data_IF_615671352933
#
_entry.id   IF_615671352933
#
_cell.length_a   1.000
_cell.length_b   1.000
_cell.length_c   1.000
_cell.angle_alpha   90.00
_cell.angle_beta   90.00
_cell.angle_gamma   90.00
#
_symmetry.space_group_name_H-M   'P 1'
#
loop_
_entity.id
_entity.type
_entity.pdbx_description
1 polymer ?
#
# COMPACT_ATOMS: atom_id res chain seq x y z
N UNK A 1 -27.02 9.69 78.98
CA UNK A 1 -27.64 9.71 78.23
C UNK A 1 -27.21 10.41 76.48
N UNK A 2 -26.81 9.91 76.05
CA UNK A 2 -25.75 10.22 74.53
C UNK A 2 -26.62 10.44 73.37
N UNK A 3 -26.21 11.30 73.05
CA UNK A 3 -27.26 12.23 71.77
C UNK A 3 -26.30 11.78 70.42
N UNK A 4 -26.76 10.70 69.34
CA UNK A 4 -26.24 10.46 68.40
C UNK A 4 -26.36 11.49 67.63
N UNK A 5 -24.48 11.67 66.92
CA UNK A 5 -24.12 12.38 65.76
C UNK A 5 -24.25 11.24 64.78
N UNK A 6 -25.05 11.61 63.29
CA UNK A 6 -25.11 11.42 61.89
C UNK A 6 -23.63 12.16 61.53
N UNK A 7 -22.95 11.08 61.08
CA UNK A 7 -21.66 11.53 59.88
C UNK A 7 -22.13 10.94 58.54
N UNK A 8 -22.52 11.60 57.96
CA UNK A 8 -23.22 11.04 56.33
C UNK A 8 -21.82 11.05 55.60
N UNK A 9 -21.43 10.07 54.94
CA UNK A 9 -20.37 9.72 54.29
C UNK A 9 -20.78 9.93 52.69
N UNK A 10 -20.69 10.61 51.88
CA UNK A 10 -20.60 10.96 50.47
C UNK A 10 -19.46 10.22 49.94
N UNK A 11 -19.61 9.25 48.86
CA UNK A 11 -18.45 8.49 48.84
C UNK A 11 -19.19 8.81 47.19
N UNK A 12 -18.11 10.03 46.18
CA UNK A 12 -17.82 10.10 45.29
C UNK A 12 -17.20 8.98 44.05
N UNK A 13 -18.22 8.44 43.25
CA UNK A 13 -17.86 7.65 42.25
C UNK A 13 -17.40 8.28 41.02
N UNK A 14 -15.87 8.18 40.83
CA UNK A 14 -15.23 8.81 39.70
C UNK A 14 -15.15 7.25 38.59
N UNK A 15 -16.30 7.70 37.97
CA UNK A 15 -16.11 7.08 36.33
C UNK A 15 -15.16 7.15 35.53
N UNK A 16 -14.38 6.53 35.11
CA UNK A 16 -13.15 5.92 34.55
C UNK A 16 -13.52 5.97 32.89
N UNK A 17 -13.42 7.20 32.41
CA UNK A 17 -13.72 7.15 30.90
C UNK A 17 -12.92 6.17 30.39
N UNK A 18 -12.88 5.25 30.24
CA UNK A 18 -12.17 4.02 29.29
C UNK A 18 -12.14 4.61 27.69
N UNK A 19 -11.36 5.26 27.92
CA UNK A 19 -11.20 6.14 26.26
C UNK A 19 -11.18 4.73 25.28
N UNK A 20 -11.32 4.48 24.75
CA UNK A 20 -11.41 3.86 23.43
C UNK A 20 -9.91 4.02 22.41
N UNK A 21 -9.29 3.15 21.76
CA UNK A 21 -8.10 3.45 21.45
C UNK A 21 -9.02 4.22 19.79
N UNK A 22 -8.38 5.87 19.78
CA UNK A 22 -8.44 6.31 18.70
C UNK A 22 -8.01 5.30 16.99
N UNK A 23 -9.04 4.61 16.70
CA UNK A 23 -8.68 4.07 15.17
C UNK A 23 -7.35 4.57 14.80
N UNK A 24 -5.88 3.93 14.71
CA UNK A 24 -4.91 4.62 14.28
C UNK A 24 -5.04 4.55 13.06
N UNK A 25 -5.19 6.37 12.43
CA UNK A 25 -4.72 6.63 11.15
C UNK A 25 -4.20 5.49 10.12
N UNK A 26 -4.17 5.47 9.50
CA UNK A 26 -2.94 4.92 8.46
C UNK A 26 -2.20 5.72 8.23
N UNK A 27 -0.73 5.43 8.16
CA UNK A 27 0.53 6.36 7.74
C UNK A 27 0.35 6.73 6.69
N UNK A 28 -0.66 5.63 5.07
CA UNK A 28 -0.45 5.50 3.91
C UNK A 28 -1.99 5.91 3.86
N UNK A 29 -2.06 7.03 2.84
CA UNK A 29 -3.57 6.98 2.42
C UNK A 29 -3.72 6.17 1.02
N UNK A 30 -4.56 5.28 1.61
CA UNK A 30 -4.36 4.25 0.37
C UNK A 30 -5.79 4.26 0.23
N UNK A 31 -5.60 4.10 -1.31
CA UNK A 31 -6.78 4.08 -2.29
C UNK A 31 -7.02 3.08 -3.56
N UNK A 32 -7.97 2.78 -3.72
CA UNK A 32 -8.55 1.70 -4.77
C UNK A 32 -7.48 2.04 -6.20
N UNK A 33 -7.32 0.89 -6.92
CA UNK A 33 -6.96 1.51 -8.35
C UNK A 33 -8.19 1.80 -9.35
N UNK A 34 -7.87 3.21 -9.35
CA UNK A 34 -9.00 3.81 -10.38
C UNK A 34 -8.02 4.20 -11.75
N UNK A 35 -8.60 3.58 -13.04
CA UNK A 35 -8.02 3.04 -13.89
C UNK A 35 -8.21 4.29 -15.21
N UNK A 36 -9.49 4.86 -14.24
CA UNK A 36 -10.02 6.05 -15.36
C UNK A 36 -9.89 7.68 -14.65
N UNK A 37 -9.32 7.51 -13.51
CA UNK A 37 -8.76 8.86 -13.18
C UNK A 37 -7.33 9.04 -13.49
N UNK A 38 -7.25 10.01 -13.96
CA UNK A 38 -5.86 10.92 -14.47
C UNK A 38 -5.10 11.84 -13.59
N UNK A 39 -4.38 11.33 -12.92
CA UNK A 39 -3.46 12.47 -12.00
C UNK A 39 -3.00 13.70 -12.59
N UNK A 40 -3.33 14.94 -12.28
CA UNK A 40 -2.68 16.10 -12.63
C UNK A 40 -1.07 16.05 -12.76
N UNK A 41 -0.68 16.45 -13.76
CA UNK A 41 0.66 16.34 -14.17
C UNK A 41 1.51 15.22 -14.32
N UNK A 42 0.52 14.06 -14.51
CA UNK A 42 0.85 12.81 -14.73
C UNK A 42 0.90 12.65 -16.60
N UNK A 43 -0.16 13.62 -17.41
CA UNK A 43 -0.60 13.56 -18.77
C UNK A 43 0.94 13.44 -19.49
N UNK A 44 1.98 14.70 -19.12
CA UNK A 44 2.86 15.38 -20.05
C UNK A 44 4.28 14.20 -19.33
N UNK A 45 4.49 13.75 -18.56
CA UNK A 45 4.96 13.02 -18.15
C UNK A 45 4.78 11.40 -18.68
N UNK A 46 3.56 10.97 -18.72
CA UNK A 46 3.19 9.48 -19.26
C UNK A 46 3.66 9.49 -20.39
N UNK A 47 3.46 10.90 -21.65
CA UNK A 47 3.61 10.72 -22.83
C UNK A 47 5.12 10.48 -22.69
N UNK A 48 6.18 11.29 -22.12
CA UNK A 48 7.15 10.99 -22.14
C UNK A 48 7.83 9.56 -22.15
N UNK A 49 7.07 8.58 -20.51
CA UNK A 49 7.41 7.58 -20.50
C UNK A 49 7.03 6.51 -21.46
N UNK A 50 5.69 6.78 -22.20
CA UNK A 50 5.04 5.70 -23.24
C UNK A 50 5.12 6.72 -24.36
N UNK A 51 6.10 6.67 -25.40
CA UNK A 51 6.58 7.62 -26.61
C UNK A 51 5.03 7.25 -27.13
N UNK A 52 4.44 6.18 -27.47
CA UNK A 52 2.97 5.38 -28.27
C UNK A 52 2.03 5.71 -27.47
N UNK A 53 1.89 6.49 -26.58
CA UNK A 53 0.86 6.78 -25.88
C UNK A 53 -0.81 7.37 -26.97
N UNK A 54 -1.35 6.95 -26.90
CA UNK A 54 -2.82 7.75 -26.69
C UNK A 54 -3.79 8.08 -25.90
N UNK A 55 -2.75 9.84 -25.83
CA UNK A 55 -3.16 10.44 -24.73
C UNK A 55 -2.80 10.03 -23.26
N UNK A 56 -3.78 9.29 -22.52
CA UNK A 56 -3.05 8.48 -21.14
C UNK A 56 -3.11 7.26 -21.08
N UNK A 57 -3.67 6.54 -22.34
CA UNK A 57 -3.14 5.07 -22.46
C UNK A 57 -1.93 4.69 -23.75
N UNK A 58 -1.01 3.67 -22.77
CA UNK A 58 -0.19 3.48 -24.01
C UNK A 58 -0.65 1.64 -23.92
N UNK A 59 -0.39 1.11 -25.36
CA UNK A 59 -0.44 -0.47 -25.27
C UNK A 59 0.76 -0.40 -25.34
N UNK A 60 1.56 -1.80 -24.57
CA UNK A 60 2.59 -2.44 -25.07
C UNK A 60 2.90 -3.71 -24.58
N UNK A 61 3.35 -4.47 -25.78
CA UNK A 61 3.68 -5.56 -25.46
C UNK A 61 5.07 -5.63 -24.94
N UNK A 62 5.30 -6.77 -23.42
CA UNK A 62 5.52 -7.70 -22.83
C UNK A 62 5.91 -9.06 -22.24
N UNK A 63 6.95 -9.54 -23.46
CA UNK A 63 7.18 -10.76 -23.70
C UNK A 63 6.01 -11.11 -24.36
N UNK A 64 4.83 -12.27 -23.80
CA UNK A 64 3.85 -13.09 -24.61
C UNK A 64 2.63 -12.31 -24.47
N UNK A 65 2.84 -10.76 -23.29
CA UNK A 65 1.23 -10.28 -22.88
C UNK A 65 1.50 -8.88 -23.71
N UNK A 66 0.10 -8.37 -23.89
CA UNK A 66 -0.10 -7.87 -24.31
C UNK A 66 -0.95 -6.66 -23.05
N UNK A 67 -0.14 -5.41 -22.49
CA UNK A 67 -0.72 -4.55 -21.00
C UNK A 67 -1.04 -3.23 -21.78
N UNK A 68 -2.31 -2.93 -21.70
CA UNK A 68 -2.77 -1.65 -21.78
C UNK A 68 -2.00 -0.58 -20.38
N UNK A 69 -1.58 -0.03 -20.20
CA UNK A 69 -0.95 1.21 -19.05
C UNK A 69 -1.76 2.34 -19.35
N UNK A 70 -1.91 2.74 -17.89
CA UNK A 70 -2.70 4.09 -17.54
C UNK A 70 -1.52 4.76 -16.07
N UNK A 71 -1.60 5.67 -16.17
CA UNK A 71 -0.94 7.03 -14.94
C UNK A 71 -1.20 6.63 -13.86
N UNK A 72 -0.71 6.13 -12.69
CA UNK A 72 -1.13 5.75 -11.81
C UNK A 72 -1.19 6.94 -10.33
N UNK A 73 0.14 6.94 -10.44
CA UNK A 73 0.83 8.26 -9.31
C UNK A 73 1.77 9.34 -9.88
N UNK A 74 2.02 10.64 -9.31
CA UNK A 74 2.91 11.08 -9.70
C UNK A 74 3.77 11.82 -8.22
N UNK A 75 4.76 11.08 -7.77
CA UNK A 75 5.59 11.21 -6.46
C UNK A 75 6.60 11.70 -6.60
N UNK A 76 6.80 13.04 -6.06
CA UNK A 76 8.18 13.40 -5.83
C UNK A 76 9.39 13.03 -5.13
N UNK A 77 10.57 12.53 -5.55
CA UNK A 77 11.85 11.91 -4.91
C UNK A 77 12.66 13.13 -4.69
N UNK A 78 12.49 14.12 -5.46
CA UNK A 78 13.31 15.53 -4.77
C UNK A 78 13.18 16.15 -5.58
N UNK A 79 13.46 18.02 -5.54
CA UNK A 79 13.29 19.35 -6.51
C UNK A 79 13.24 18.83 -7.84
N UNK A 80 14.12 18.20 -8.24
CA UNK A 80 14.40 17.97 -10.15
C UNK A 80 13.74 16.57 -10.13
N UNK A 81 13.71 15.64 -9.56
CA UNK A 81 12.77 14.45 -9.90
C UNK A 81 11.46 13.60 -9.25
N UNK A 82 10.97 13.07 -10.36
CA UNK A 82 9.46 12.34 -10.13
C UNK A 82 9.42 11.21 -10.11
N UNK A 83 9.13 10.31 -9.70
CA UNK A 83 8.14 8.70 -10.06
C UNK A 83 6.88 9.05 -10.76
N UNK A 84 6.98 8.73 -12.20
CA UNK A 84 5.57 8.49 -12.50
C UNK A 84 5.28 6.84 -12.43
N UNK A 85 4.33 6.47 -11.66
CA UNK A 85 3.57 5.13 -11.26
C UNK A 85 2.66 5.11 -11.99
N UNK A 86 2.52 4.21 -12.83
CA UNK A 86 1.50 3.02 -13.82
C UNK A 86 1.26 2.29 -14.07
N UNK A 87 -0.21 1.93 -13.93
CA UNK A 87 -0.71 0.70 -13.46
C UNK A 87 -0.88 0.09 -15.54
N UNK A 88 -0.79 -1.06 -15.06
CA UNK A 88 -1.09 -1.84 -16.56
C UNK A 88 -1.74 -3.34 -16.28
N UNK A 89 -3.20 -3.27 -17.26
CA UNK A 89 -4.16 -4.18 -16.74
C UNK A 89 -3.48 -5.32 -18.29
N UNK A 90 -3.50 -6.49 -18.17
CA UNK A 90 -3.13 -7.84 -19.29
C UNK A 90 -4.24 -7.95 -20.04
N UNK A 91 -4.36 -7.99 -21.42
CA UNK A 91 -5.16 -8.50 -22.00
C UNK A 91 -5.57 -9.99 -21.81
N UNK A 92 -5.06 -10.72 -21.39
CA UNK A 92 -4.94 -12.00 -20.89
C UNK A 92 -5.68 -11.64 -19.92
N UNK A 93 -7.28 -12.58 -20.09
CA UNK A 93 -8.15 -13.24 -19.20
C UNK A 93 -8.03 -14.28 -18.36
N UNK A 94 -7.38 -14.74 -18.63
CA UNK A 94 -7.15 -16.45 -17.58
C UNK A 94 -6.59 -16.12 -16.48
N UNK A 95 -7.72 -16.77 -15.64
CA UNK A 95 -7.35 -16.74 -14.02
C UNK A 95 -5.75 -16.43 -13.23
N UNK A 96 -4.90 -17.35 -14.68
CA UNK A 96 -3.58 -17.44 -13.83
C UNK A 96 -2.69 -16.06 -14.33
N UNK A 97 -3.68 -15.15 -15.32
CA UNK A 97 -3.08 -13.93 -15.88
C UNK A 97 -3.48 -12.62 -14.92
N UNK A 98 -1.99 -12.01 -14.94
CA UNK A 98 -2.15 -11.03 -13.70
C UNK A 98 -1.23 -9.60 -14.64
N UNK A 99 -2.36 -8.45 -14.10
CA UNK A 99 -1.55 -7.16 -14.96
C UNK A 99 -0.07 -6.89 -14.38
N UNK A 100 0.44 -5.83 -14.39
CA UNK A 100 1.70 -5.37 -13.78
C UNK A 100 1.74 -3.66 -13.22
N UNK A 101 2.66 -3.29 -12.42
CA UNK A 101 2.87 -1.97 -12.14
C UNK A 101 4.54 -1.54 -13.25
N UNK A 102 4.55 -0.07 -12.99
CA UNK A 102 5.60 0.47 -13.35
C UNK A 102 5.62 1.66 -13.06
N UNK A 103 7.26 1.98 -12.96
CA UNK A 103 7.56 2.54 -12.69
C UNK A 103 8.09 3.56 -13.58
N UNK A 104 8.75 4.65 -13.60
CA UNK A 104 9.72 5.60 -14.42
C UNK A 104 9.87 7.11 -13.90
N UNK A 105 11.55 6.72 -13.60
CA UNK A 105 11.94 7.97 -13.48
C UNK A 105 11.82 9.21 -14.30
N UNK A 106 11.63 10.19 -13.81
CA UNK A 106 11.71 11.75 -14.76
C UNK A 106 12.72 12.92 -14.26
N UNK A 107 13.45 13.32 -14.57
CA UNK A 107 13.56 14.55 -14.61
C UNK A 107 12.81 15.80 -14.91
N UNK A 108 12.87 16.69 -14.29
CA UNK A 108 12.63 18.47 -15.07
C UNK A 108 13.21 19.08 -13.95
N UNK A 109 12.99 20.31 -14.31
CA UNK A 109 13.81 21.91 -14.16
C UNK A 109 13.27 21.59 -12.60
N UNK A 110 14.12 22.59 -11.43
CA UNK A 110 13.65 23.08 -10.01
C UNK A 110 12.69 23.35 -9.66
N UNK A 111 11.85 22.77 -8.65
CA UNK A 111 10.53 23.32 -8.65
C UNK A 111 9.33 22.56 -8.36
N UNK A 112 8.31 23.07 -8.42
CA UNK A 112 7.06 22.10 -9.10
C UNK A 112 7.28 21.16 -10.11
N UNK A 113 6.70 20.25 -10.42
CA UNK A 113 6.85 18.67 -11.41
C UNK A 113 6.30 19.40 -12.85
N UNK A 114 6.93 20.06 -14.13
CA UNK A 114 6.34 20.67 -15.03
C UNK A 114 6.96 20.23 -16.44
N UNK A 115 6.60 20.23 -17.69
CA UNK A 115 7.60 20.17 -19.40
C UNK A 115 7.89 20.97 -18.67
N UNK A 116 9.49 20.94 -19.59
CA UNK A 116 9.82 18.96 -20.22
C UNK A 116 10.28 18.39 -19.46
N UNK A 117 9.91 17.17 -19.39
CA UNK A 117 10.33 16.54 -18.44
C UNK A 117 11.47 15.56 -19.70
N UNK A 118 12.35 14.55 -18.51
CA UNK A 118 13.39 13.81 -19.40
C UNK A 118 13.57 12.39 -18.51
N UNK A 119 13.35 11.43 -19.71
CA UNK A 119 13.25 9.87 -19.01
C UNK A 119 14.71 9.82 -18.87
N UNK A 120 14.76 8.98 -17.10
CA UNK A 120 16.11 8.71 -16.79
C UNK A 120 15.95 7.36 -16.70
N UNK A 121 15.08 6.32 -16.14
CA UNK A 121 14.79 5.10 -15.84
C UNK A 121 13.47 4.55 -16.17
N UNK A 122 13.61 2.93 -16.25
CA UNK A 122 12.11 2.28 -16.10
C UNK A 122 12.13 1.19 -15.49
N UNK A 123 11.42 1.11 -15.16
CA UNK A 123 11.11 -0.67 -14.06
C UNK A 123 9.87 -1.11 -14.13
N UNK A 124 9.62 -1.96 -15.22
CA UNK A 124 8.70 -2.95 -15.16
C UNK A 124 8.65 -4.19 -13.73
N UNK A 125 7.14 -4.42 -13.57
CA UNK A 125 7.06 -5.37 -12.89
C UNK A 125 7.27 -5.30 -11.25
N UNK A 126 7.29 -3.90 -11.00
CA UNK A 126 6.85 -3.02 -9.31
C UNK A 126 6.11 -3.20 -8.59
N UNK A 127 6.12 -3.96 -7.40
CA UNK A 127 5.54 -4.47 -6.28
C UNK A 127 4.44 -5.44 -6.56
N UNK A 128 3.03 -5.00 -6.03
CA UNK A 128 2.12 -6.21 -5.99
C UNK A 128 1.63 -6.03 -7.68
N UNK A 129 1.18 -7.47 -8.14
CA UNK A 129 0.21 -7.87 -9.60
C UNK A 129 -0.86 -8.25 -8.84
N UNK A 130 -1.93 -7.87 -9.55
CA UNK A 130 -3.00 -8.18 -8.62
C UNK A 130 -3.61 -9.61 -9.02
N UNK A 131 -4.44 -9.77 -8.08
CA UNK A 131 -4.79 -11.62 -8.29
C UNK A 131 -5.19 -12.25 -8.83
N UNK A 132 -5.60 -12.08 -10.12
CA UNK A 132 -5.52 -13.24 -11.49
C UNK A 132 -6.85 -11.87 -12.38
N UNK A 133 -7.25 -12.97 -13.41
CA UNK A 133 -7.81 -12.23 -14.42
C UNK A 133 -7.30 -10.75 -15.61
N UNK A 134 -5.87 -10.35 -15.35
CA UNK A 134 -4.89 -9.39 -16.17
C UNK A 134 -5.21 -8.32 -15.58
N UNK A 135 -5.73 -8.01 -13.86
CA UNK A 135 -6.07 -7.28 -12.85
C UNK A 135 -4.51 -6.46 -12.63
N UNK A 136 -4.10 -5.01 -12.23
CA UNK A 136 -3.31 -4.84 -12.00
C UNK A 136 -3.36 -4.54 -10.21
N UNK A 137 -2.68 -4.23 -9.40
CA UNK A 137 -2.85 -3.64 -7.97
C UNK A 137 -4.19 -3.60 -7.96
N UNK A 138 -4.64 -3.93 -6.54
CA UNK A 138 -5.94 -3.63 -6.41
C UNK A 138 -6.22 -2.86 -5.47
N UNK A 139 -5.51 -1.94 -4.86
CA UNK A 139 -4.99 -0.59 -4.16
C UNK A 139 -4.04 -0.45 -4.07
N UNK A 140 -3.52 1.08 -4.07
CA UNK A 140 -2.40 1.69 -3.54
C UNK A 140 -2.35 2.88 -2.82
N UNK A 141 -0.83 3.39 -3.19
CA UNK A 141 -0.61 4.74 -1.61
C UNK A 141 0.66 4.98 -1.92
N UNK A 142 1.10 5.94 -1.57
CA UNK A 142 2.71 5.79 -0.87
C UNK A 142 2.80 6.90 -0.11
N UNK A 143 3.97 6.51 0.92
CA UNK A 143 4.96 7.86 2.04
C UNK A 143 5.77 7.69 1.97
N UNK A 144 6.45 9.31 2.72
CA UNK A 144 7.39 8.91 3.29
C UNK A 144 8.24 8.94 4.56
N UNK A 145 7.44 8.18 5.92
CA UNK A 145 7.14 7.85 6.80
C UNK A 145 8.39 6.44 6.93
N UNK A 146 8.52 5.81 6.41
CA UNK A 146 8.51 4.50 6.60
C UNK A 146 10.24 4.26 6.29
N UNK A 147 10.58 5.11 4.78
CA UNK A 147 12.11 5.19 4.52
C UNK A 147 12.28 6.01 4.06
N UNK A 148 13.79 6.04 4.26
CA UNK A 148 14.85 7.79 3.46
C UNK A 148 14.21 7.93 2.44
N UNK A 149 13.85 7.15 1.37
CA UNK A 149 13.11 7.34 0.02
C UNK A 149 11.59 7.32 -0.16
N UNK A 150 10.80 8.00 -0.75
CA UNK A 150 9.29 7.49 -0.57
C UNK A 150 8.91 6.02 -0.50
N UNK A 151 7.89 5.47 -0.20
CA UNK A 151 7.14 3.78 -0.51
C UNK A 151 6.21 4.35 -0.79
N UNK A 152 6.82 3.46 -1.77
CA UNK A 152 5.11 2.41 -2.74
C UNK A 152 4.37 1.63 -2.35
N UNK A 153 3.03 1.52 -1.50
CA UNK A 153 2.32 0.92 -1.41
C UNK A 153 1.05 0.31 -2.52
N UNK A 154 1.50 -1.18 -2.49
CA UNK A 154 0.61 -1.89 -3.73
C UNK A 154 -0.11 -2.93 -2.75
N UNK A 155 -1.53 -3.21 -3.02
CA UNK A 155 -1.97 -4.49 -2.83
C UNK A 155 -2.79 -5.20 -3.74
N UNK A 156 -2.33 -6.65 -3.63
CA UNK A 156 -3.19 -7.66 -4.57
C UNK A 156 -3.55 -8.52 -3.35
N UNK A 157 -4.57 -9.43 -4.01
CA UNK A 157 -5.24 -10.13 -3.04
C UNK A 157 -6.01 -10.93 -4.17
N UNK A 158 -6.71 -12.01 -3.45
CA UNK A 158 -7.78 -12.69 -4.44
C UNK A 158 -8.73 -14.09 -3.03
N UNK A 159 -9.45 -14.67 -3.76
CA UNK A 159 -10.21 -15.86 -3.13
C UNK A 159 -10.00 -17.00 -3.86
N UNK A 160 -9.38 -17.84 -3.22
CA UNK A 160 -8.85 -19.25 -3.39
C UNK A 160 -9.67 -20.38 -2.34
N UNK A 161 -10.20 -21.04 -2.75
CA UNK A 161 -11.02 -22.00 -2.02
C UNK A 161 -11.83 -21.38 -0.84
N UNK A 162 -12.53 -20.60 -1.25
CA UNK A 162 -13.37 -19.58 -0.39
C UNK A 162 -12.73 -18.56 0.88
N UNK A 163 -11.30 -18.61 0.47
CA UNK A 163 -10.72 -17.87 1.44
C UNK A 163 -10.43 -16.94 1.03
N UNK A 164 -10.82 -15.48 1.47
CA UNK A 164 -10.01 -14.42 1.15
C UNK A 164 -8.86 -13.67 1.53
N UNK A 165 -7.78 -13.64 0.84
CA UNK A 165 -6.42 -13.33 1.50
C UNK A 165 -5.85 -12.05 0.53
N UNK A 166 -5.20 -11.11 1.10
CA UNK A 166 -4.60 -9.86 0.94
C UNK A 166 -3.27 -9.68 1.09
N UNK A 167 -2.23 -9.14 -0.03
CA UNK A 167 -1.12 -9.05 0.69
C UNK A 167 -0.53 -7.70 0.27
N UNK A 168 0.07 -7.20 0.83
CA UNK A 168 0.99 -5.51 0.77
C UNK A 168 2.63 -6.28 -0.05
N UNK A 169 2.82 -5.02 -0.78
CA UNK A 169 4.13 -4.89 -1.24
C UNK A 169 4.75 -3.60 -0.94
N UNK A 170 5.66 -3.28 -0.41
CA UNK A 170 6.29 -1.98 -0.17
C UNK A 170 7.47 -2.02 -0.90
N UNK A 171 7.70 -1.45 -1.96
CA UNK A 171 8.61 -0.35 -2.48
C UNK A 171 9.13 0.72 -2.18
N UNK A 172 10.34 0.93 -2.11
CA UNK A 172 11.25 2.42 -1.65
C UNK A 172 11.88 3.00 -3.04
N UNK A 173 11.35 3.75 -2.99
CA UNK A 173 11.95 5.06 -4.98
C UNK A 173 13.45 5.26 -4.49
N UNK A 174 14.57 4.53 -4.50
CA UNK A 174 15.64 4.90 -4.64
C UNK A 174 15.91 5.69 -5.48
N UNK A 175 16.72 6.71 -5.30
CA UNK A 175 17.22 7.23 -6.45
C UNK A 175 18.35 6.29 -7.75
N UNK A 176 18.59 5.13 -7.33
CA UNK A 176 18.62 3.81 -8.36
C UNK A 176 17.62 3.57 -9.15
N UNK A 177 16.53 3.38 -8.04
CA UNK A 177 15.62 2.95 -8.57
C UNK A 177 14.56 2.11 -7.56
N UNK A 178 13.50 1.79 -7.58
CA UNK A 178 12.86 0.91 -7.17
C UNK A 178 13.40 -0.22 -6.44
N UNK A 179 13.39 -0.38 -5.25
CA UNK A 179 13.25 -1.82 -4.48
C UNK A 179 12.38 -2.42 -3.57
N UNK A 180 12.40 -3.51 -3.70
CA UNK A 180 11.04 -3.93 -2.87
C UNK A 180 11.86 -4.32 -1.63
N UNK A 181 10.96 -3.55 -0.38
CA UNK A 181 11.82 -3.39 0.96
C UNK A 181 10.76 -4.46 2.03
N UNK A 182 9.74 -5.21 1.70
CA UNK A 182 8.36 -5.95 2.03
C UNK A 182 7.55 -6.52 1.83
N UNK A 183 6.90 -7.43 2.27
CA UNK A 183 6.12 -8.49 1.46
C UNK A 183 5.59 -8.79 2.95
N UNK A 184 3.84 -8.66 3.05
CA UNK A 184 3.04 -9.46 3.97
C UNK A 184 1.70 -9.75 3.92
N UNK A 185 1.13 -10.18 4.86
CA UNK A 185 -0.31 -10.56 4.51
C UNK A 185 -0.82 -9.04 5.19
N UNK A 186 -1.59 -8.48 4.95
CA UNK A 186 -2.46 -7.14 5.05
C UNK A 186 -4.14 -7.87 5.41
N UNK A 187 -4.41 -8.87 4.88
CA UNK A 187 -6.04 -9.21 5.05
C UNK A 187 -6.13 -10.88 5.04
N UNK A 188 -7.23 -11.06 5.67
CA UNK A 188 -7.37 -12.43 5.78
C UNK A 188 -8.95 -13.06 6.02
N UNK A 189 -9.42 -13.72 5.56
CA UNK A 189 -11.19 -13.83 5.62
C UNK A 189 -11.33 -15.36 5.23
N UNK A 190 -12.23 -16.41 5.93
CA UNK A 190 -12.81 -17.32 5.11
C UNK A 190 -13.81 -17.57 5.69
N UNK A 191 -14.81 -16.19 5.80
CA UNK A 191 -16.14 -16.36 6.16
C UNK A 191 -17.55 -16.98 4.64
N UNK A 192 -16.62 -17.43 3.34
CA UNK A 192 -17.29 -17.82 3.05
C UNK A 192 -17.61 -19.02 2.60
N UNK A 193 -16.84 -20.19 4.01
CA UNK A 193 -16.89 -21.30 4.14
C UNK A 193 -17.45 -21.40 5.13
N UNK A 194 -18.38 -22.50 5.23
CA UNK A 194 -19.23 -23.47 6.11
C UNK A 194 -18.41 -23.41 7.37
N UNK A 195 -18.97 -22.31 8.90
CA UNK A 195 -18.07 -22.18 10.10
C UNK A 195 -16.96 -21.45 9.81
N UNK A 196 -16.45 -20.62 9.12
CA UNK A 196 -15.41 -19.52 8.48
C UNK A 196 -15.79 -18.28 9.27
N UNK A 197 -14.40 -17.31 9.76
CA UNK A 197 -14.94 -15.85 10.57
C UNK A 197 -14.68 -15.12 9.67
N UNK A 198 -15.04 -13.79 9.56
CA UNK A 198 -14.98 -12.57 9.39
C UNK A 198 -14.00 -12.10 8.53
N UNK A 199 -12.52 -12.22 9.35
CA UNK A 199 -11.15 -12.54 9.13
C UNK A 199 -10.89 -10.69 9.82
N UNK A 200 -9.36 -10.66 9.34
CA UNK A 200 -8.64 -9.70 9.84
C UNK A 200 -8.17 -8.70 8.36
N UNK A 201 -8.01 -7.37 8.61
CA UNK A 201 -7.48 -6.35 8.15
C UNK A 201 -6.83 -5.61 8.67
N UNK A 202 -5.80 -5.51 8.46
CA UNK A 202 -4.44 -5.00 8.51
C UNK A 202 -3.80 -3.01 7.63
N UNK A 203 -4.24 -2.58 8.94
CA UNK A 203 -3.03 -1.36 8.32
C UNK A 203 -2.10 -1.00 9.35
N UNK A 204 -1.24 0.15 8.01
CA UNK A 204 0.24 0.69 8.68
C UNK A 204 0.30 1.62 9.73
N UNK A 205 0.30 1.94 10.87
CA UNK A 205 -0.53 2.68 11.74
C UNK A 205 0.76 3.71 12.25
N UNK A 206 1.86 3.13 12.57
CA UNK A 206 3.41 3.98 13.11
C UNK A 206 4.59 3.30 12.36
N UNK A 207 4.97 4.02 12.47
CA UNK A 207 6.87 4.14 11.97
C UNK A 207 7.48 4.46 12.60
N UNK A 208 8.73 4.12 12.66
CA UNK A 208 10.06 4.49 13.08
C UNK A 208 11.06 4.43 11.18
N UNK A 209 11.08 5.57 11.41
CA UNK A 209 11.97 6.00 9.93
C UNK A 209 12.89 4.99 9.59
N UNK A 210 13.36 3.99 8.72
CA UNK A 210 14.58 3.39 8.19
C UNK A 210 14.95 2.63 9.25
N UNK A 211 13.83 2.18 10.10
CA UNK A 211 14.20 1.17 11.24
C UNK A 211 12.91 -0.06 11.98
N UNK A 212 12.15 0.66 11.71
CA UNK A 212 10.88 -0.28 11.83
C UNK A 212 9.21 0.23 11.03
N UNK A 213 8.35 -0.35 11.04
CA UNK A 213 7.03 -0.26 11.02
C UNK A 213 6.18 -1.08 11.80
N UNK A 214 4.77 -0.50 12.08
CA UNK A 214 3.93 -1.70 12.58
C UNK A 214 2.64 -1.49 12.17
N UNK A 215 2.21 -2.69 11.65
CA UNK A 215 0.70 -2.99 11.45
C UNK A 215 -0.17 -3.45 12.49
N UNK A 216 -1.22 -2.80 12.62
CA UNK A 216 -2.28 -2.84 13.64
C UNK A 216 -3.81 -3.89 12.68
N UNK A 217 -3.81 -4.92 12.97
CA UNK A 217 -4.76 -5.79 12.62
C UNK A 217 -6.27 -5.39 13.64
N UNK A 218 -7.56 -5.87 12.58
CA UNK A 218 -8.57 -5.48 13.42
C UNK A 218 -9.95 -6.49 12.43
N UNK A 219 -10.39 -6.39 13.41
CA UNK A 219 -12.07 -7.33 12.69
C UNK A 219 -12.11 -8.84 14.00
N UNK A 220 -12.00 -9.85 13.36
CA UNK A 220 -11.89 -11.12 14.13
C UNK A 220 -11.31 -11.30 15.47
N UNK A 221 -10.43 -10.20 15.17
CA UNK A 221 -9.27 -10.60 16.27
C UNK A 221 -8.30 -9.05 16.12
N UNK A 222 -7.94 -8.61 17.03
CA UNK A 222 -7.09 -6.84 17.23
C UNK A 222 -5.80 -7.86 17.66
N UNK A 223 -4.72 -6.77 16.84
CA UNK A 223 -3.51 -7.02 17.65
C UNK A 223 -2.24 -6.54 16.60
N UNK A 224 -1.15 -6.05 16.94
CA UNK A 224 -0.40 -5.25 16.21
C UNK A 224 0.89 -6.33 16.01
N UNK A 225 1.51 -5.83 14.50
CA UNK A 225 2.25 -6.82 13.70
C UNK A 225 3.94 -5.94 13.92
N UNK A 226 5.09 -5.90 14.37
CA UNK A 226 6.13 -5.23 13.89
C UNK A 226 7.22 -5.48 13.07
N UNK A 227 7.44 -4.56 11.93
CA UNK A 227 8.30 -5.08 10.85
C UNK A 227 9.61 -4.17 11.09
N UNK A 228 10.51 -5.35 11.43
CA UNK A 228 12.21 -4.33 11.60
C UNK A 228 12.94 -4.23 10.31
N UNK A 229 13.66 -3.18 10.26
CA UNK A 229 14.40 -3.41 8.79
C UNK A 229 15.90 -4.01 9.23
N UNK A 230 15.87 -4.83 8.62
CA UNK A 230 17.50 -5.52 8.47
C UNK A 230 18.53 -5.24 7.98
N UNK A 231 20.25 -5.64 7.76
CA UNK A 231 21.20 -5.06 6.85
C UNK A 231 20.82 -5.23 6.13
N UNK A 232 20.24 -6.06 5.34
CA UNK A 232 19.93 -6.32 3.61
C UNK A 232 19.18 -5.26 3.32
N UNK A 233 18.55 -4.22 4.39
CA UNK A 233 17.46 -3.35 3.89
C UNK A 233 15.94 -3.57 4.09
N UNK A 234 15.74 -4.98 4.32
CA UNK A 234 14.36 -5.41 3.90
C UNK A 234 13.65 -5.33 5.21
N UNK A 235 12.46 -4.96 5.49
CA UNK A 235 11.51 -5.03 7.01
C UNK A 235 10.82 -6.90 7.18
N UNK A 236 11.08 -7.17 8.10
CA UNK A 236 11.22 -8.51 8.77
C UNK A 236 10.48 -8.51 10.07
N UNK A 237 9.24 -9.69 10.22
CA UNK A 237 8.94 -10.03 11.84
C UNK A 237 9.95 -11.10 12.38
N UNK A 238 10.45 -10.64 13.57
CA UNK A 238 11.12 -11.74 14.27
C UNK A 238 10.75 -12.71 14.71
N UNK A 239 9.03 -13.01 14.52
CA UNK A 239 8.19 -13.97 14.73
C UNK A 239 6.93 -14.20 13.50
N UNK A 240 6.99 -15.46 13.36
CA UNK A 240 5.71 -16.06 12.11
C UNK A 240 4.60 -14.72 12.30
N UNK A 241 3.96 -14.60 11.30
CA UNK A 241 2.65 -13.90 10.87
C UNK A 241 1.37 -14.37 11.60
N UNK A 242 0.83 -13.62 12.62
CA UNK A 242 -0.51 -14.30 12.56
C UNK A 242 -1.99 -14.23 12.31
N UNK A 243 -1.55 -13.65 10.69
CA UNK A 243 -2.78 -13.66 10.13
C UNK A 243 -2.21 -15.03 9.33
N UNK A 244 -3.30 -15.65 8.83
CA UNK A 244 -3.69 -17.01 8.11
C UNK A 244 -3.21 -16.73 6.51
N UNK A 245 -2.65 -18.27 6.37
CA UNK A 245 -1.92 -17.95 4.63
C UNK A 245 -2.43 -18.53 4.35
N UNK A 246 -3.38 -18.12 2.97
CA UNK A 246 -3.35 -18.68 1.81
C UNK A 246 -2.17 -19.24 1.00
#
# INVERSE_FOLDING_TARGET
>A
MQTSKALTLLAALAWSVVALPVSAQSLVEIMDVDRDAVPAGAPAAFVVAFPDAERNEAVREIGDYTYSFVPLAFIPLSDTRVALVSTGANECTAQACTGLNAVHYLTHDVGAPRYPFKLEGEWLDVGAAGGGVGNPATRWGWTREIADSPVLYTESGGVWQGRACGYVHLTELTPSGPVDIARFPISFSDASIEGGEPGVEGVITTADKGRSFTVSYTGSASFNETYKRGADGQYRMDDESRVPTC
#
